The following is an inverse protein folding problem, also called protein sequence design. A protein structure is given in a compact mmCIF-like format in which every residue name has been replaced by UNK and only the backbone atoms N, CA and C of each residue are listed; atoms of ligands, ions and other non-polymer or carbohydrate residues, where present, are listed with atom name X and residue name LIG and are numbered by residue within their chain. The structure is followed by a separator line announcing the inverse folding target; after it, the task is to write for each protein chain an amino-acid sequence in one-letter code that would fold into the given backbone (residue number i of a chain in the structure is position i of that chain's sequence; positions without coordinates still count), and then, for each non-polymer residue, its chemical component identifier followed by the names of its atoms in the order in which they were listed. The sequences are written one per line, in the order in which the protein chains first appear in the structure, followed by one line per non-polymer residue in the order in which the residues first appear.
data_IF_225892135753
#
_entry.id   IF_225892135753
#
_cell.length_a   1.000
_cell.length_b   1.000
_cell.length_c   1.000
_cell.angle_alpha   90.00
_cell.angle_beta   90.00
_cell.angle_gamma   90.00
#
_symmetry.space_group_name_H-M   'P 1'
#
loop_
_entity.id
_entity.type
_entity.pdbx_description
1 polymer ?
#
# COMPACT_ATOMS: atom_id res chain seq x y z
N UNK A 1 44.13 -4.44 60.69
CA UNK A 1 42.68 -4.80 59.71
C UNK A 1 42.40 -3.98 58.62
N UNK A 2 42.59 -4.28 57.51
CA UNK A 2 42.36 -3.31 56.25
C UNK A 2 40.73 -4.03 55.91
N UNK A 3 39.66 -2.41 56.09
CA UNK A 3 38.68 -2.70 55.37
C UNK A 3 38.93 -2.35 53.79
N UNK A 4 38.64 -3.41 52.99
CA UNK A 4 38.53 -2.90 51.46
C UNK A 4 36.88 -2.71 51.07
N UNK A 5 36.73 -1.61 50.89
CA UNK A 5 35.37 -1.05 50.38
C UNK A 5 35.37 -1.45 48.80
N UNK A 6 35.00 -2.71 48.56
CA UNK A 6 34.40 -3.44 47.44
C UNK A 6 33.15 -1.74 47.14
N UNK A 7 33.35 -0.92 46.48
CA UNK A 7 32.57 -0.45 45.91
C UNK A 7 31.71 -0.87 44.61
N UNK A 8 30.67 -1.49 44.81
CA UNK A 8 29.97 -2.25 43.65
C UNK A 8 29.52 -0.92 42.69
N UNK A 9 30.71 -0.60 41.99
CA UNK A 9 29.45 0.29 40.78
C UNK A 9 28.97 -0.85 39.88
N UNK A 10 27.69 -0.42 40.61
CA UNK A 10 26.08 -0.64 39.86
C UNK A 10 25.99 0.21 38.64
N UNK A 11 26.63 -0.91 37.59
CA UNK A 11 26.57 0.04 35.91
C UNK A 11 25.41 -0.13 35.64
N UNK A 12 24.56 0.62 35.87
CA UNK A 12 22.98 0.80 35.36
C UNK A 12 23.62 1.49 34.08
N UNK A 13 23.67 0.28 33.18
CA UNK A 13 23.69 0.15 31.23
C UNK A 13 22.13 0.51 31.83
N UNK A 14 21.59 1.49 31.40
CA UNK A 14 19.95 1.92 30.61
C UNK A 14 20.26 1.69 29.54
N UNK A 15 20.02 0.44 28.99
CA UNK A 15 19.59 -0.25 28.00
C UNK A 15 18.80 0.54 27.10
N UNK A 16 19.43 1.99 26.77
CA UNK A 16 18.02 2.65 25.97
C UNK A 16 17.56 1.36 24.85
N UNK A 17 16.63 0.75 24.84
CA UNK A 17 16.00 0.06 23.83
C UNK A 17 15.62 1.71 22.60
N UNK A 18 16.59 2.11 22.03
CA UNK A 18 16.04 2.84 20.91
C UNK A 18 14.96 2.11 20.11
N UNK A 19 14.06 3.14 20.18
CA UNK A 19 12.87 2.95 20.06
C UNK A 19 12.80 3.22 18.00
N UNK A 20 13.06 1.53 17.60
CA UNK A 20 12.77 1.67 16.17
C UNK A 20 11.92 2.69 15.70
N UNK A 21 11.76 3.63 15.36
CA UNK A 21 10.64 4.41 14.85
C UNK A 21 10.44 3.25 13.52
N UNK A 22 9.58 2.51 13.48
CA UNK A 22 8.83 1.55 12.91
C UNK A 22 7.73 2.87 12.00
N UNK A 23 8.47 2.99 10.43
CA UNK A 23 7.77 4.02 9.66
C UNK A 23 6.42 3.54 9.72
N UNK A 24 5.21 4.46 10.05
CA UNK A 24 3.48 3.95 9.67
C UNK A 24 3.48 4.15 8.31
N UNK A 25 2.57 3.15 7.51
CA UNK A 25 2.23 3.56 6.31
C UNK A 25 0.32 3.50 6.59
N UNK A 26 -0.03 4.08 5.57
CA UNK A 26 -1.18 3.98 5.40
C UNK A 26 -1.65 3.99 3.72
N UNK A 27 -2.93 3.49 3.12
CA UNK A 27 -3.07 3.95 1.60
C UNK A 27 -4.57 4.33 1.80
N UNK A 28 -4.60 5.02 0.05
CA UNK A 28 -5.37 5.23 -0.79
C UNK A 28 -5.71 4.93 -1.99
N UNK A 29 -6.95 4.17 -1.91
CA UNK A 29 -7.82 3.52 -3.21
C UNK A 29 -9.03 4.30 -3.74
N UNK A 30 -8.64 4.80 -4.91
CA UNK A 30 -9.31 5.60 -5.24
C UNK A 30 -9.85 4.60 -6.35
N UNK A 31 -11.73 5.13 -6.92
CA UNK A 31 -12.02 4.11 -8.21
C UNK A 31 -12.92 5.26 -8.74
N UNK A 32 -12.73 4.93 -9.89
CA UNK A 32 -14.08 6.07 -10.89
C UNK A 32 -13.98 4.82 -11.94
N UNK A 33 -15.73 4.83 -11.96
CA UNK A 33 -16.41 3.81 -13.28
C UNK A 33 -15.89 2.47 -13.46
N UNK A 34 -15.43 1.81 -12.54
CA UNK A 34 -14.61 0.82 -12.24
C UNK A 34 -14.83 0.13 -10.72
N UNK A 35 -15.02 -0.91 -10.88
CA UNK A 35 -14.42 -1.87 -9.48
C UNK A 35 -12.97 -1.66 -9.22
N UNK A 36 -12.44 -1.52 -8.13
CA UNK A 36 -11.24 -1.53 -7.93
C UNK A 36 -11.02 -2.31 -6.80
N UNK A 37 -9.54 -3.26 -6.76
CA UNK A 37 -8.96 -4.24 -5.79
C UNK A 37 -7.60 -4.16 -5.84
N UNK A 38 -7.00 -4.04 -4.23
CA UNK A 38 -6.01 -3.63 -3.47
C UNK A 38 -5.13 -4.62 -3.29
N UNK A 39 -3.73 -4.99 -3.31
CA UNK A 39 -3.01 -6.10 -3.10
C UNK A 39 -1.53 -5.28 -2.73
N UNK A 40 -1.17 -5.50 -1.73
CA UNK A 40 0.33 -5.42 -1.40
C UNK A 40 1.35 -6.77 -0.69
N UNK A 41 2.16 -7.28 -1.32
CA UNK A 41 2.77 -8.53 -1.39
C UNK A 41 1.65 -9.68 -1.69
N UNK A 42 0.44 -9.32 -2.08
CA UNK A 42 0.11 -10.55 -2.55
C UNK A 42 -0.83 -10.39 -1.37
N UNK A 43 -1.22 -9.65 0.39
CA UNK A 43 -1.94 -9.49 0.65
C UNK A 43 -3.27 -8.67 0.59
N UNK A 44 -4.88 -8.77 0.49
CA UNK A 44 -5.54 -7.65 -0.18
C UNK A 44 -5.80 -6.85 1.15
N UNK A 45 -5.75 -5.89 0.47
CA UNK A 45 -5.64 -4.77 1.22
C UNK A 45 -6.91 -3.74 1.30
N UNK A 46 -7.45 -3.57 0.16
CA UNK A 46 -8.99 -3.08 -0.09
C UNK A 46 -9.52 -3.90 -1.17
N UNK A 47 -10.62 -3.44 -1.07
CA UNK A 47 -11.57 -3.89 -2.51
C UNK A 47 -12.91 -2.51 -1.93
N UNK A 48 -13.47 -1.98 -3.56
CA UNK A 48 -13.33 -0.53 -3.58
C UNK A 48 -15.31 -0.42 -2.88
N UNK A 49 -15.71 -1.98 -3.40
CA UNK A 49 -16.92 -2.54 -3.35
C UNK A 49 -18.10 -1.39 -3.84
N UNK A 50 -17.61 -0.23 -4.34
CA UNK A 50 -18.10 1.37 -5.05
C UNK A 50 -17.42 1.13 -6.14
N UNK A 51 -17.95 1.91 -6.94
CA UNK A 51 -17.77 2.05 -8.91
C UNK A 51 -17.02 3.37 -8.69
N UNK A 52 -17.28 4.38 -7.66
CA UNK A 52 -17.10 5.58 -7.37
C UNK A 52 -16.51 6.05 -6.26
N UNK A 53 -15.68 6.34 -6.07
CA UNK A 53 -15.07 7.28 -4.88
C UNK A 53 -13.70 6.97 -4.32
N UNK A 54 -13.18 7.16 -3.12
CA UNK A 54 -12.32 7.27 -2.50
C UNK A 54 -12.56 6.69 -1.42
N UNK A 55 -11.32 5.48 -1.12
CA UNK A 55 -11.66 5.08 -0.05
C UNK A 55 -10.03 4.89 1.05
N UNK A 56 -9.99 5.16 2.20
CA UNK A 56 -8.68 5.49 2.75
C UNK A 56 -8.50 4.13 3.61
N UNK A 57 -7.50 3.50 4.24
CA UNK A 57 -7.08 3.22 5.11
C UNK A 57 -7.47 3.89 6.56
N UNK A 58 -7.65 3.40 7.63
CA UNK A 58 -7.76 3.50 8.79
C UNK A 58 -6.77 2.46 9.37
N UNK A 59 -6.41 1.48 8.67
CA UNK A 59 -5.22 1.08 10.06
C UNK A 59 -3.80 0.94 8.95
N UNK A 60 -2.80 0.81 9.95
CA UNK A 60 -1.13 0.30 9.41
C UNK A 60 -0.69 -0.99 8.43
N UNK A 61 -0.20 -0.55 7.73
CA UNK A 61 0.25 -1.42 6.37
C UNK A 61 1.96 -1.80 7.02
N UNK A 62 2.30 -1.36 8.17
CA UNK A 62 3.32 -1.65 8.44
C UNK A 62 3.79 -3.34 8.75
N UNK A 63 3.04 -4.14 9.02
CA UNK A 63 3.24 -5.45 9.23
C UNK A 63 3.01 -6.10 7.42
N UNK A 64 2.61 -5.54 6.60
CA UNK A 64 2.46 -5.85 5.25
C UNK A 64 3.66 -5.62 4.16
N UNK A 65 4.32 -4.83 4.64
CA UNK A 65 5.44 -3.92 4.19
C UNK A 65 6.53 -4.42 4.65
N UNK A 66 7.57 -5.31 3.52
CA UNK A 66 8.85 -5.63 4.24
C UNK A 66 9.93 -4.89 3.91
N UNK A 67 10.86 -4.73 4.78
CA UNK A 67 12.37 -4.17 4.06
C UNK A 67 12.33 -4.98 2.58
N UNK A 68 13.08 -4.03 2.27
CA UNK A 68 13.59 -3.82 0.41
C UNK A 68 12.24 -4.04 -0.76
N UNK A 69 12.14 -5.35 -1.89
CA UNK A 69 11.56 -4.98 -2.68
C UNK A 69 9.53 -5.28 -2.45
N UNK A 70 8.80 -5.26 -2.13
CA UNK A 70 7.32 -4.63 -2.16
C UNK A 70 7.17 -4.54 -3.51
N UNK A 71 5.60 -6.06 -3.59
CA UNK A 71 4.89 -5.22 -4.90
C UNK A 71 3.64 -5.34 -4.57
N UNK A 72 3.02 -4.05 -5.60
CA UNK A 72 1.87 -3.40 -5.18
C UNK A 72 1.08 -3.97 -6.34
N UNK A 73 -0.21 -4.43 -6.10
CA UNK A 73 -0.69 -4.51 -7.30
C UNK A 73 -2.30 -4.13 -6.85
N UNK A 74 -2.92 -3.65 -8.63
CA UNK A 74 -4.21 -3.01 -8.61
C UNK A 74 -5.11 -4.41 -9.41
N UNK A 75 -6.32 -4.70 -9.01
CA UNK A 75 -6.96 -5.13 -10.14
C UNK A 75 -8.30 -4.44 -10.82
N UNK A 76 -8.15 -4.40 -12.22
CA UNK A 76 -9.21 -2.57 -11.92
C UNK A 76 -9.95 -3.56 -13.24
N UNK A 77 -11.72 -3.35 -13.26
CA UNK A 77 -12.49 -4.15 -13.43
C UNK A 77 -13.31 -2.94 -13.97
N UNK A 78 -14.55 -3.53 -14.73
CA UNK A 78 -15.59 -2.63 -15.80
C UNK A 78 -16.61 -2.94 -14.57
N UNK A 79 -17.64 -2.26 -14.96
CA UNK A 79 -19.21 -1.97 -13.78
C UNK A 79 -19.93 -3.34 -14.40
N UNK A 80 -20.01 -3.21 -15.53
CA UNK A 80 -20.76 -4.27 -16.90
C UNK A 80 -20.72 -5.60 -16.25
N UNK A 81 -21.54 -6.60 -15.43
CA UNK A 81 -21.34 -7.89 -15.11
C UNK A 81 -21.27 -8.44 -16.59
N UNK A 82 -22.19 -8.38 -17.35
CA UNK A 82 -21.60 -9.16 -18.81
C UNK A 82 -20.13 -9.44 -19.24
N UNK A 83 -19.88 -8.04 -18.99
CA UNK A 83 -18.09 -7.67 -20.30
C UNK A 83 -17.33 -6.90 -19.16
N UNK A 84 -17.11 -7.40 -18.08
CA UNK A 84 -16.13 -7.24 -16.99
C UNK A 84 -15.12 -6.45 -17.50
N UNK A 85 -14.48 -7.13 -18.76
CA UNK A 85 -13.19 -6.68 -19.61
C UNK A 85 -13.27 -5.20 -20.25
N UNK A 86 -14.55 -5.24 -20.40
CA UNK A 86 -15.08 -3.18 -21.01
C UNK A 86 -14.79 -2.49 -20.19
N UNK A 87 -13.69 -1.71 -20.78
CA UNK A 87 -13.91 -0.64 -19.72
C UNK A 87 -14.35 0.66 -20.06
N UNK A 88 -15.54 1.29 -18.89
CA UNK A 88 -15.95 3.05 -19.62
C UNK A 88 -14.93 3.97 -20.00
N UNK A 89 -15.23 4.72 -21.01
CA UNK A 89 -13.93 6.07 -21.04
C UNK A 89 -13.92 6.72 -19.38
N UNK A 90 -12.33 7.07 -19.35
CA UNK A 90 -12.01 7.48 -18.70
C UNK A 90 -12.14 6.81 -16.89
N UNK A 91 -12.39 5.08 -17.12
CA UNK A 91 -12.62 4.72 -16.02
C UNK A 91 -10.80 4.72 -15.26
N UNK A 92 -10.49 4.73 -13.75
CA UNK A 92 -9.52 4.76 -13.54
C UNK A 92 -9.56 3.80 -12.12
N UNK A 93 -8.33 2.94 -11.58
CA UNK A 93 -7.99 2.76 -10.34
C UNK A 93 -6.86 3.36 -10.10
N UNK A 94 -6.65 3.65 -8.71
CA UNK A 94 -5.16 4.33 -8.10
C UNK A 94 -5.48 4.32 -6.76
N UNK A 95 -4.12 3.16 -6.22
CA UNK A 95 -3.56 2.68 -4.96
C UNK A 95 -2.36 3.71 -5.08
N UNK A 96 -2.47 4.58 -3.33
CA UNK A 96 -1.77 5.61 -3.09
C UNK A 96 -1.13 5.13 -1.62
N UNK A 97 0.47 4.54 -1.72
CA UNK A 97 0.97 4.38 -0.93
C UNK A 97 0.95 5.81 0.46
N UNK A 98 1.54 6.21 1.65
CA UNK A 98 1.92 7.11 2.48
C UNK A 98 2.41 6.94 3.39
N UNK A 99 3.64 6.97 3.75
CA UNK A 99 4.41 6.72 5.02
C UNK A 99 4.80 8.28 6.30
N UNK A 100 4.53 7.81 7.21
CA UNK A 100 4.29 8.79 8.66
C UNK A 100 5.81 8.85 8.38
N UNK A 101 6.23 10.21 8.31
CA UNK A 101 7.42 10.66 8.64
C UNK A 101 7.33 11.50 9.31
N UNK A 102 8.02 11.63 10.92
CA UNK A 102 7.84 13.12 11.46
C UNK A 102 6.99 13.27 12.15
N UNK A 103 6.18 12.69 11.80
CA UNK A 103 4.63 12.73 12.29
C UNK A 103 3.19 13.20 10.94
N UNK A 104 4.30 13.62 10.25
CA UNK A 104 3.88 13.63 8.59
C UNK A 104 3.22 12.56 7.51
N UNK A 105 1.92 12.52 7.21
CA UNK A 105 1.59 11.84 6.15
C UNK A 105 2.41 12.25 5.02
N UNK A 106 3.43 11.44 4.43
CA UNK A 106 3.77 11.72 2.70
C UNK A 106 3.36 10.93 1.68
N UNK A 107 3.60 11.04 0.40
CA UNK A 107 2.83 10.38 -0.43
C UNK A 107 4.60 9.56 -0.86
N UNK A 108 4.63 7.87 -0.57
CA UNK A 108 5.71 7.21 -0.85
C UNK A 108 5.79 6.59 -1.77
N UNK A 109 4.29 5.88 -2.47
CA UNK A 109 4.07 4.85 -4.03
C UNK A 109 2.81 4.79 -4.06
N UNK A 110 2.78 4.72 -5.50
CA UNK A 110 1.56 4.79 -6.18
C UNK A 110 1.89 4.00 -7.54
N UNK A 111 0.73 3.75 -7.68
CA UNK A 111 0.48 2.83 -9.11
C UNK A 111 -1.68 3.07 -9.15
N UNK A 112 -1.35 2.87 -10.72
CA UNK A 112 -2.32 3.99 -11.58
C UNK A 112 -2.71 2.83 -12.48
N UNK A 113 -3.89 2.65 -12.85
CA UNK A 113 -4.52 1.53 -13.67
C UNK A 113 -5.87 2.39 -14.20
N UNK A 114 -5.91 2.85 -15.50
CA UNK A 114 -6.71 3.23 -16.36
C UNK A 114 -7.17 2.55 -17.59
N UNK A 115 -8.39 2.88 -18.06
CA UNK A 115 -9.02 3.02 -19.64
C UNK A 115 -8.35 3.34 -21.01
N UNK A 116 -8.08 2.64 -21.19
CA UNK A 116 -7.23 2.94 -22.93
C UNK A 116 -7.70 1.72 -23.63
N UNK A 117 -8.20 2.72 -24.84
CA UNK A 117 -9.68 2.46 -25.94
C UNK A 117 -10.41 1.26 -25.11
N UNK A 118 -11.06 1.43 -24.03
CA UNK A 118 -12.31 0.75 -23.91
C UNK A 118 -11.55 -0.74 -22.99
N UNK A 119 -10.24 -0.64 -22.98
CA UNK A 119 -9.41 -1.93 -22.13
C UNK A 119 -8.99 -1.56 -20.69
N UNK A 120 -8.48 -2.39 -20.03
CA UNK A 120 -7.78 -1.40 -18.52
C UNK A 120 -6.46 -1.17 -19.10
N UNK A 121 -5.62 -0.62 -18.43
CA UNK A 121 -4.02 -0.51 -18.78
C UNK A 121 -3.66 0.22 -17.31
N UNK A 122 -1.83 0.04 -17.44
CA UNK A 122 -1.34 0.34 -16.52
C UNK A 122 -0.01 1.47 -16.71
N UNK A 123 -0.97 3.02 -15.98
CA UNK A 123 0.36 4.00 -15.74
C UNK A 123 1.51 3.75 -14.71
N UNK A 124 2.64 4.05 -15.01
CA UNK A 124 3.40 3.73 -13.58
C UNK A 124 3.83 2.76 -13.08
N UNK A 125 3.29 1.55 -14.04
CA UNK A 125 3.52 0.34 -14.03
C UNK A 125 4.61 -0.48 -14.54
N UNK A 126 5.71 -0.80 -13.77
CA UNK A 126 6.67 -1.83 -14.65
C UNK A 126 5.72 -3.00 -15.25
N UNK A 127 5.33 -3.69 -15.11
CA UNK A 127 4.22 -5.07 -15.47
C UNK A 127 2.98 -5.12 -15.48
N UNK A 128 2.39 -4.12 -16.71
CA UNK A 128 0.79 -4.37 -17.01
C UNK A 128 0.85 -5.89 -17.25
N UNK A 129 -0.16 -6.73 -16.91
CA UNK A 129 -0.16 -8.16 -17.47
C UNK A 129 -1.44 -8.25 -18.58
N UNK A 130 -2.33 -7.62 -18.28
CA UNK A 130 -3.35 -7.29 -19.08
C UNK A 130 -4.00 -8.63 -20.30
N UNK A 131 -4.13 -9.62 -19.29
CA UNK A 131 -4.47 -11.07 -19.66
C UNK A 131 -5.86 -11.03 -19.54
N UNK A 132 -6.98 -10.31 -20.06
CA UNK A 132 -8.45 -11.21 -19.87
C UNK A 132 -9.11 -11.33 -19.24
N UNK A 133 -9.35 -11.02 -17.75
CA UNK A 133 -9.90 -11.32 -16.98
C UNK A 133 -10.45 -9.76 -15.85
N UNK A 134 -9.46 -8.99 -15.76
CA UNK A 134 -9.48 -7.69 -15.25
C UNK A 134 -8.23 -7.03 -15.43
N UNK A 135 -7.74 -6.07 -15.53
CA UNK A 135 -6.49 -4.94 -15.58
C UNK A 135 -5.89 -5.06 -14.40
N UNK A 136 -5.02 -6.14 -13.97
CA UNK A 136 -3.70 -6.26 -13.21
C UNK A 136 -2.55 -5.51 -13.76
N UNK A 137 -2.41 -4.69 -12.52
CA UNK A 137 -1.23 -3.27 -12.71
C UNK A 137 -0.15 -3.80 -11.18
N UNK A 138 0.96 -3.94 -11.81
CA UNK A 138 2.00 -4.55 -10.80
C UNK A 138 2.74 -3.38 -11.34
#
# INVERSE_FOLDING_TARGET
MKINLVACCLLFVSNGVLAMDYNKFNFELRTQKSYCFAQVNGVNIANSNVTLGTMSSGYDLSTIIQNGKNTMTIIFTGIDNTDRKKMEQDAYCTLLIKEQVKGDMINYASLVGNSLNGLASGKNSPHYDGLGQAGKVT
#
